data_IF_527724043716
#
_entry.id   IF_527724043716
#
_cell.length_a   1.000
_cell.length_b   1.000
_cell.length_c   1.000
_cell.angle_alpha   90.00
_cell.angle_beta   90.00
_cell.angle_gamma   90.00
#
_symmetry.space_group_name_H-M   'P 1'
#
loop_
_entity.id
_entity.type
_entity.pdbx_description
1 polymer ?
#
# COMPACT_ATOMS: atom_id res chain seq x y z
N UNK A 1 38.55 -16.31 7.70
CA UNK A 1 36.91 -16.33 6.58
C UNK A 1 36.23 -15.24 7.52
N UNK A 2 36.01 -14.55 6.73
CA UNK A 2 34.70 -13.37 7.22
C UNK A 2 33.29 -14.10 7.23
N UNK A 3 32.46 -14.25 8.39
CA UNK A 3 30.95 -14.21 8.31
C UNK A 3 30.27 -13.49 7.94
N UNK A 4 29.36 -14.18 6.52
CA UNK A 4 28.19 -13.57 5.88
C UNK A 4 27.24 -12.88 7.05
N UNK A 5 26.90 -11.73 7.06
CA UNK A 5 25.84 -11.16 7.72
C UNK A 5 24.56 -12.22 7.22
N UNK A 6 23.34 -12.47 8.16
CA UNK A 6 22.24 -13.12 7.67
C UNK A 6 21.28 -11.98 7.66
N UNK A 7 20.41 -11.84 6.93
CA UNK A 7 19.87 -10.64 6.61
C UNK A 7 18.12 -10.74 7.94
N UNK A 8 18.55 -11.54 9.40
CA UNK A 8 17.45 -11.90 10.10
C UNK A 8 17.37 -11.37 11.15
N UNK A 9 19.04 -9.71 11.35
CA UNK A 9 18.79 -9.53 12.30
C UNK A 9 18.00 -7.79 12.81
N UNK A 10 16.91 -7.87 13.80
CA UNK A 10 16.31 -6.58 14.39
C UNK A 10 14.19 -7.21 14.26
N UNK A 11 14.27 -8.31 14.74
CA UNK A 11 12.46 -8.72 15.22
C UNK A 11 12.74 -8.46 17.15
N UNK A 12 12.72 -7.55 17.25
CA UNK A 12 12.11 -7.44 18.81
C UNK A 12 12.26 -5.92 18.97
N UNK A 13 10.80 -6.00 19.31
CA UNK A 13 10.61 -4.53 20.16
C UNK A 13 8.89 -4.63 19.42
N UNK A 14 7.75 -5.11 19.99
CA UNK A 14 6.79 -4.73 20.10
C UNK A 14 5.14 -6.19 20.65
N UNK A 15 5.15 -6.66 21.65
CA UNK A 15 4.30 -7.10 22.43
C UNK A 15 3.23 -6.26 23.04
N UNK A 16 2.44 -5.48 21.97
CA UNK A 16 1.09 -4.71 22.12
C UNK A 16 0.27 -6.38 22.59
N UNK A 17 -0.51 -6.42 23.75
CA UNK A 17 -1.41 -7.07 24.39
C UNK A 17 -2.74 -6.00 23.24
N UNK A 18 -3.20 -7.11 22.48
CA UNK A 18 -4.29 -7.33 21.43
C UNK A 18 -5.40 -7.98 22.16
N UNK A 19 -6.05 -6.58 22.69
CA UNK A 19 -7.37 -7.04 22.96
C UNK A 19 -8.36 -7.94 21.90
N UNK A 20 -9.20 -8.99 22.65
CA UNK A 20 -9.68 -10.19 21.52
C UNK A 20 -11.02 -9.62 20.68
N UNK A 21 -10.95 -8.55 19.60
CA UNK A 21 -11.49 -8.30 19.61
C UNK A 21 -12.79 -9.73 18.63
N UNK A 22 -14.08 -9.97 19.17
CA UNK A 22 -14.18 -11.10 18.75
C UNK A 22 -15.81 -10.62 17.81
N UNK A 23 -15.60 -10.12 16.25
CA UNK A 23 -16.11 -9.50 15.72
C UNK A 23 -16.89 -11.12 15.19
N UNK A 24 -18.49 -11.24 15.12
CA UNK A 24 -19.21 -11.62 14.29
C UNK A 24 -18.92 -11.82 13.15
N UNK A 25 -19.05 -13.07 12.37
CA UNK A 25 -18.96 -13.05 10.56
C UNK A 25 -19.88 -12.30 10.05
N UNK A 26 -20.10 -10.73 9.95
CA UNK A 26 -21.00 -10.17 8.95
C UNK A 26 -21.23 -10.92 7.70
N UNK A 27 -22.66 -11.16 7.59
CA UNK A 27 -23.58 -11.89 6.61
C UNK A 27 -23.35 -11.13 5.53
N UNK A 28 -23.47 -9.59 5.48
CA UNK A 28 -23.26 -8.27 4.63
C UNK A 28 -22.15 -8.69 3.44
N UNK A 29 -21.44 -9.60 4.07
CA UNK A 29 -20.43 -10.01 2.38
C UNK A 29 -20.92 -10.33 1.45
N UNK A 30 -22.18 -10.06 0.81
CA UNK A 30 -23.07 -10.95 -0.64
C UNK A 30 -23.26 -9.38 -1.90
N UNK A 31 -22.30 -8.41 -0.84
CA UNK A 31 -22.27 -7.04 -2.35
C UNK A 31 -20.94 -7.89 -2.86
N UNK A 32 -21.01 -8.50 -3.73
CA UNK A 32 -20.03 -9.24 -5.01
C UNK A 32 -19.53 -7.89 -5.61
N UNK A 33 -17.84 -7.74 -5.87
CA UNK A 33 -17.90 -7.34 -7.29
C UNK A 33 -18.73 -7.60 -8.43
N UNK A 34 -19.22 -6.15 -9.57
CA UNK A 34 -19.56 -6.62 -10.61
C UNK A 34 -18.89 -7.35 -11.67
N UNK A 35 -19.54 -8.26 -12.09
CA UNK A 35 -18.73 -9.56 -12.87
C UNK A 35 -17.78 -8.63 -14.39
N UNK A 36 -18.13 -7.74 -14.10
CA UNK A 36 -17.79 -7.40 -15.61
C UNK A 36 -16.16 -5.95 -15.09
N UNK A 37 -15.86 -5.78 -14.11
CA UNK A 37 -14.32 -5.70 -13.63
C UNK A 37 -12.99 -6.29 -13.94
N UNK A 38 -12.90 -6.56 -15.25
CA UNK A 38 -12.06 -7.08 -15.98
C UNK A 38 -10.80 -6.00 -15.81
N UNK A 39 -9.98 -7.01 -15.05
CA UNK A 39 -8.54 -6.29 -14.16
C UNK A 39 -7.63 -6.83 -15.37
N UNK A 40 -7.62 -7.56 -15.96
CA UNK A 40 -6.61 -8.08 -17.05
C UNK A 40 -7.11 -7.51 -18.57
N UNK A 41 -7.92 -6.80 -18.69
CA UNK A 41 -7.96 -5.51 -20.43
C UNK A 41 -7.52 -4.41 -20.60
N UNK A 42 -6.17 -4.56 -19.49
CA UNK A 42 -5.38 -3.83 -19.64
C UNK A 42 -4.23 -4.33 -20.72
N UNK A 43 -3.83 -5.12 -21.31
CA UNK A 43 -3.39 -6.27 -22.43
C UNK A 43 -1.75 -5.52 -22.07
N UNK A 44 -1.56 -6.28 -20.52
CA UNK A 44 -0.32 -5.88 -19.69
C UNK A 44 0.90 -7.39 -20.27
N UNK A 45 2.16 -6.76 -21.01
CA UNK A 45 2.77 -7.66 -20.66
C UNK A 45 3.29 -8.69 -19.39
N UNK A 46 3.08 -9.99 -19.97
CA UNK A 46 3.15 -10.91 -18.70
C UNK A 46 4.73 -11.52 -18.97
N UNK A 47 5.45 -10.48 -18.55
CA UNK A 47 6.89 -10.75 -18.90
C UNK A 47 7.19 -11.95 -17.69
N UNK A 48 8.21 -12.44 -17.56
CA UNK A 48 8.72 -13.70 -16.55
C UNK A 48 8.78 -13.05 -15.18
N UNK A 49 7.88 -13.70 -14.67
CA UNK A 49 7.71 -13.40 -13.06
C UNK A 49 8.79 -14.32 -11.72
N UNK A 50 9.41 -14.04 -11.63
CA UNK A 50 10.77 -14.79 -10.39
C UNK A 50 10.37 -14.47 -9.04
N UNK A 51 10.47 -15.55 -7.68
CA UNK A 51 10.74 -15.06 -6.51
C UNK A 51 11.76 -13.76 -6.23
N UNK A 52 11.55 -13.34 -5.13
CA UNK A 52 12.77 -12.40 -4.24
C UNK A 52 13.70 -13.12 -4.25
N UNK A 53 14.05 -14.90 -3.73
CA UNK A 53 15.37 -15.13 -3.26
C UNK A 53 16.26 -15.54 -4.32
N UNK A 54 15.36 -15.59 -5.87
CA UNK A 54 15.98 -15.88 -7.30
C UNK A 54 16.45 -14.45 -7.64
N UNK A 55 16.16 -13.70 -7.38
CA UNK A 55 16.56 -12.07 -7.86
C UNK A 55 17.54 -11.92 -7.27
N UNK A 56 17.58 -12.35 -5.50
CA UNK A 56 18.68 -12.42 -4.93
C UNK A 56 19.72 -12.93 -5.22
N UNK A 57 19.51 -14.16 -5.64
CA UNK A 57 20.58 -15.00 -6.45
C UNK A 57 21.31 -14.72 -7.39
N UNK A 58 20.42 -13.75 -8.68
CA UNK A 58 21.15 -13.33 -9.57
C UNK A 58 21.79 -12.10 -9.67
N UNK A 59 21.56 -10.86 -8.57
CA UNK A 59 22.02 -10.06 -8.68
C UNK A 59 23.14 -10.03 -7.10
N UNK A 60 23.52 -11.64 -6.92
CA UNK A 60 25.04 -11.71 -6.14
C UNK A 60 26.14 -11.50 -7.03
N UNK A 61 25.55 -12.31 -7.97
CA UNK A 61 26.80 -12.26 -9.12
C UNK A 61 26.92 -11.20 -10.23
N UNK A 62 26.14 -10.25 -9.92
CA UNK A 62 25.78 -9.03 -10.65
C UNK A 62 27.70 -8.32 -10.10
N UNK A 63 28.04 -7.20 -11.05
CA UNK A 63 28.62 -6.24 -10.76
C UNK A 63 28.24 -5.18 -10.12
N UNK A 64 26.65 -5.05 -10.26
CA UNK A 64 25.86 -3.49 -9.71
C UNK A 64 25.34 -4.04 -8.23
N UNK A 65 25.79 -5.30 -7.91
CA UNK A 65 25.27 -5.93 -5.74
C UNK A 65 25.86 -4.27 -5.30
N UNK A 66 27.02 -3.80 -5.69
CA UNK A 66 27.20 -2.63 -4.44
C UNK A 66 26.50 -1.38 -4.60
N UNK A 67 26.25 -1.34 -5.80
CA UNK A 67 25.31 0.11 -6.37
C UNK A 67 23.77 -0.67 -5.73
N UNK A 68 22.99 -1.75 -5.73
CA UNK A 68 22.48 -1.97 -5.20
C UNK A 68 21.94 -1.91 -3.79
N UNK A 69 23.28 -2.01 -3.06
CA UNK A 69 23.22 -2.17 -1.69
C UNK A 69 23.18 -0.87 -0.87
N UNK A 70 23.65 0.03 -1.68
CA UNK A 70 23.99 1.47 -1.66
C UNK A 70 22.80 2.32 -1.87
N UNK A 71 22.01 1.77 -2.81
CA UNK A 71 20.20 2.18 -3.23
C UNK A 71 19.54 2.02 -1.61
N UNK A 72 19.60 0.59 -1.08
CA UNK A 72 18.85 -0.07 -0.15
C UNK A 72 18.78 1.05 0.99
N UNK A 73 20.15 0.69 1.15
CA UNK A 73 21.21 1.61 2.36
C UNK A 73 20.44 3.09 2.62
N UNK A 74 20.51 3.69 1.54
CA UNK A 74 19.95 5.39 1.43
C UNK A 74 18.50 5.04 1.39
N UNK A 75 17.62 3.71 1.47
CA UNK A 75 15.91 4.56 1.78
C UNK A 75 15.54 4.76 3.33
N UNK A 76 16.48 4.33 4.18
CA UNK A 76 16.03 4.89 5.33
C UNK A 76 16.30 6.70 5.85
N UNK A 77 17.03 6.70 5.15
CA UNK A 77 17.37 8.63 4.90
C UNK A 77 16.02 9.36 4.48
N UNK A 78 15.27 9.18 3.49
CA UNK A 78 14.37 9.66 2.68
C UNK A 78 12.99 9.84 3.26
N UNK A 79 12.46 10.93 3.27
CA UNK A 79 11.35 10.91 3.56
C UNK A 79 9.97 10.23 2.96
N UNK A 80 8.79 9.69 4.59
CA UNK A 80 8.36 9.06 4.12
C UNK A 80 7.25 8.78 2.69
N UNK A 81 6.97 10.49 1.98
CA UNK A 81 6.58 10.75 0.90
C UNK A 81 7.17 10.80 -0.37
N UNK A 82 8.15 10.90 -0.61
CA UNK A 82 9.50 10.52 -1.41
C UNK A 82 9.49 8.85 -1.70
N UNK A 83 9.47 8.13 -0.51
CA UNK A 83 9.36 6.91 -0.65
C UNK A 83 8.01 6.13 -1.21
N UNK A 84 7.10 6.45 -0.82
CA UNK A 84 5.96 6.77 -1.48
C UNK A 84 5.65 6.63 -3.14
N UNK A 85 6.32 7.77 -3.52
CA UNK A 85 5.96 8.27 -4.92
C UNK A 85 7.18 7.47 -5.61
N UNK A 86 8.24 7.15 -4.78
CA UNK A 86 9.09 5.48 -5.61
C UNK A 86 8.79 4.58 -5.95
N UNK A 87 7.60 4.25 -5.27
CA UNK A 87 7.19 2.97 -5.87
C UNK A 87 6.59 2.96 -7.13
N UNK A 88 5.80 4.14 -7.77
CA UNK A 88 4.91 3.89 -8.76
C UNK A 88 6.32 4.09 -9.83
N UNK A 89 7.48 4.72 -9.74
CA UNK A 89 8.63 4.67 -10.62
C UNK A 89 9.46 3.47 -10.74
N UNK A 90 9.13 2.74 -9.48
CA UNK A 90 10.41 1.65 -8.99
C UNK A 90 10.39 0.53 -10.37
N UNK A 91 11.43 0.68 -11.32
CA UNK A 91 11.81 -0.30 -12.07
C UNK A 91 12.23 -1.81 -11.52
N UNK A 92 13.25 -1.30 -10.46
CA UNK A 92 14.62 -2.48 -9.96
C UNK A 92 13.14 -3.28 -8.79
N UNK A 93 12.96 -5.03 -8.98
CA UNK A 93 11.93 -5.52 -8.15
C UNK A 93 12.56 -5.84 -6.94
N UNK A 94 13.86 -5.83 -6.51
CA UNK A 94 14.60 -6.16 -4.98
C UNK A 94 14.34 -4.34 -4.76
N UNK A 95 14.57 -3.02 -5.03
CA UNK A 95 14.32 -1.79 -4.74
C UNK A 95 12.91 -1.97 -4.56
N UNK A 96 11.66 -2.45 -5.39
CA UNK A 96 10.32 -1.94 -4.87
C UNK A 96 10.33 -2.95 -3.93
N UNK A 97 10.70 -4.45 -3.94
CA UNK A 97 10.39 -4.61 -2.42
C UNK A 97 11.25 -4.36 -1.13
N UNK A 98 12.40 -3.81 -1.26
CA UNK A 98 12.98 -2.93 0.13
C UNK A 98 12.30 -1.59 0.30
N UNK A 99 11.68 -1.19 -0.82
CA UNK A 99 10.78 0.28 -0.22
C UNK A 99 9.41 -0.14 0.63
N UNK A 100 8.83 -0.93 0.22
CA UNK A 100 7.74 -1.52 0.84
C UNK A 100 7.90 -2.38 2.40
N UNK A 101 8.95 -2.78 2.62
CA UNK A 101 9.88 -3.45 3.74
C UNK A 101 10.04 -1.56 4.44
N UNK A 102 10.74 -1.13 4.04
CA UNK A 102 10.84 0.03 4.86
C UNK A 102 9.45 1.20 5.33
N UNK A 103 8.45 0.81 4.29
CA UNK A 103 7.27 1.44 4.34
C UNK A 103 6.67 0.40 5.87
N UNK A 104 6.73 -1.06 5.66
CA UNK A 104 6.11 -1.61 6.78
C UNK A 104 7.15 -1.45 8.68
N UNK A 105 8.37 -0.94 8.08
CA UNK A 105 8.67 -0.49 9.30
C UNK A 105 8.44 0.55 9.56
N UNK A 106 8.09 1.69 8.60
CA UNK A 106 7.29 3.06 9.48
C UNK A 106 5.71 3.11 9.47
N UNK A 107 5.35 1.77 9.57
CA UNK A 107 4.07 1.78 9.62
C UNK A 107 2.73 2.29 8.79
N UNK A 108 3.71 2.19 7.81
CA UNK A 108 2.57 2.70 6.51
C UNK A 108 1.76 1.73 5.87
N UNK A 109 0.61 1.64 5.96
CA UNK A 109 -0.54 0.37 5.45
C UNK A 109 -0.15 0.29 3.99
N UNK A 110 -0.06 -0.54 3.01
CA UNK A 110 -0.54 -1.11 1.84
C UNK A 110 -1.09 -0.15 1.11
N UNK A 111 -2.03 -0.25 1.49
CA UNK A 111 -3.00 0.61 1.00
C UNK A 111 -2.90 2.24 0.64
N UNK A 112 -2.11 2.89 2.09
CA UNK A 112 -1.04 4.17 1.81
C UNK A 112 -0.15 4.49 0.60
N UNK A 113 -0.01 3.62 0.03
CA UNK A 113 1.38 3.30 -1.13
C UNK A 113 0.46 3.32 -2.32
N UNK A 114 -0.69 3.52 -2.41
CA UNK A 114 -1.45 3.71 -3.95
C UNK A 114 -0.92 5.49 -4.76
N UNK A 115 -1.05 5.20 -5.89
CA UNK A 115 -1.03 4.25 -6.72
C UNK A 115 -0.21 3.12 -6.99
N UNK A 116 -0.78 2.34 -6.81
CA UNK A 116 -0.10 0.89 -6.95
C UNK A 116 0.81 1.07 -8.53
N UNK A 117 2.10 0.25 -8.50
CA UNK A 117 2.53 0.23 -9.76
C UNK A 117 1.39 -1.06 -10.97
N UNK A 118 0.35 -0.89 -10.76
CA UNK A 118 -0.81 -1.35 -11.42
C UNK A 118 -0.60 -1.62 -12.83
N UNK A 119 -0.20 -0.82 -13.32
CA UNK A 119 0.02 -0.61 -14.97
C UNK A 119 1.57 -1.68 -15.54
N UNK A 120 2.05 -1.80 -14.33
CA UNK A 120 3.24 -2.57 -13.95
C UNK A 120 3.49 -3.86 -14.54
N UNK A 121 4.32 -4.38 -14.87
CA UNK A 121 5.25 -5.79 -15.42
C UNK A 121 4.07 -7.08 -14.08
N UNK A 122 3.92 -8.14 -14.54
CA UNK A 122 3.49 -9.52 -13.72
C UNK A 122 4.47 -9.13 -12.44
N UNK A 123 5.59 -9.02 -12.41
CA UNK A 123 6.79 -8.58 -10.96
C UNK A 123 6.52 -7.75 -10.64
N UNK A 124 5.83 -6.55 -10.58
CA UNK A 124 5.42 -5.55 -10.07
C UNK A 124 3.72 -5.87 -8.98
N UNK A 125 3.03 -6.26 -9.68
CA UNK A 125 2.11 -7.38 -9.63
C UNK A 125 2.23 -8.11 -8.32
N UNK A 126 2.77 -8.86 -8.03
CA UNK A 126 3.46 -9.59 -7.18
C UNK A 126 4.12 -9.21 -6.01
N UNK A 127 5.12 -8.28 -6.24
CA UNK A 127 5.68 -7.64 -5.24
C UNK A 127 4.55 -6.96 -3.83
N UNK A 128 3.31 -6.06 -5.00
CA UNK A 128 2.25 -5.65 -4.65
C UNK A 128 1.54 -6.51 -3.64
N UNK A 129 1.48 -7.61 -3.84
CA UNK A 129 0.56 -8.71 -3.33
C UNK A 129 1.32 -8.74 -2.45
N UNK A 130 2.89 -9.37 -2.78
CA UNK A 130 4.23 -9.49 -1.40
C UNK A 130 3.86 -9.03 -0.39
N UNK A 131 3.69 -7.57 -0.16
CA UNK A 131 3.77 -6.30 0.51
C UNK A 131 2.85 -6.62 0.84
N UNK A 132 1.52 -7.04 0.72
CA UNK A 132 0.48 -7.03 1.88
C UNK A 132 0.45 -8.33 2.46
N UNK A 133 1.00 -9.42 2.12
CA UNK A 133 0.72 -10.81 3.05
C UNK A 133 1.81 -10.39 3.85
N UNK A 134 2.98 -9.95 3.68
CA UNK A 134 4.03 -9.40 4.94
C UNK A 134 3.58 -8.53 5.36
N UNK A 135 2.84 -7.53 5.69
CA UNK A 135 1.72 -6.36 6.69
C UNK A 135 1.25 -7.24 7.10
N UNK A 136 0.13 -8.29 6.77
CA UNK A 136 -1.02 -8.48 7.37
C UNK A 136 -0.55 -9.86 8.32
N UNK A 137 0.72 -10.84 8.42
CA UNK A 137 1.13 -11.46 8.90
C UNK A 137 2.30 -10.65 10.33
N UNK A 138 3.05 -9.62 9.55
CA UNK A 138 3.23 -9.13 10.68
C UNK A 138 2.54 -8.16 11.68
N UNK A 139 1.67 -7.73 11.22
CA UNK A 139 0.12 -6.88 12.34
C UNK A 139 -0.74 -7.39 12.05
N UNK A 140 -0.89 -9.03 12.14
CA UNK A 140 -2.22 -9.90 12.70
C UNK A 140 -1.71 -11.04 13.35
N UNK A 141 -0.82 -11.06 13.87
CA UNK A 141 -0.12 -12.69 14.06
C UNK A 141 -0.91 -13.55 14.71
N UNK A 142 -2.18 -13.16 15.40
CA UNK A 142 -3.53 -14.13 15.41
C UNK A 142 -4.43 -14.38 14.09
N UNK A 143 -4.01 -13.59 13.06
CA UNK A 143 -4.68 -14.00 11.90
C UNK A 143 -4.54 -15.33 11.66
N UNK A 144 -5.36 -16.24 11.49
CA UNK A 144 -5.33 -18.02 11.20
C UNK A 144 -6.36 -17.67 9.83
N UNK A 145 -5.83 -18.07 8.76
CA UNK A 145 -6.82 -18.59 7.41
C UNK A 145 -7.35 -19.82 7.67
N UNK A 146 -8.64 -19.34 7.09
CA UNK A 146 -9.56 -20.87 7.36
C UNK A 146 -8.61 -22.67 7.25
N UNK A 147 -8.89 -23.31 8.31
CA UNK A 147 -8.79 -24.85 8.27
C UNK A 147 -8.31 -25.45 6.76
N UNK A 148 -9.88 -25.23 6.12
CA UNK A 148 -9.67 -25.33 4.20
C UNK A 148 -8.67 -24.99 3.48
N UNK A 149 -7.81 -24.17 3.24
CA UNK A 149 -7.20 -23.22 3.03
C UNK A 149 -6.02 -23.60 3.19
N UNK A 150 -5.16 -24.99 3.33
CA UNK A 150 -4.70 -25.58 4.11
C UNK A 150 -2.78 -24.71 3.45
N UNK A 151 -3.16 -24.38 2.05
CA UNK A 151 -1.10 -23.84 1.75
C UNK A 151 -1.21 -22.37 2.39
N UNK A 152 -2.42 -22.00 2.36
CA UNK A 152 -2.12 -19.94 3.43
C UNK A 152 -2.07 -20.62 4.50
N UNK A 153 -2.58 -21.37 5.15
CA UNK A 153 -2.27 -21.58 6.73
C UNK A 153 -0.67 -21.79 6.72
N UNK A 154 -0.20 -22.52 6.01
CA UNK A 154 1.13 -23.03 6.03
C UNK A 154 2.09 -21.79 5.15
N UNK A 155 1.43 -21.21 4.69
CA UNK A 155 2.37 -19.35 4.78
C UNK A 155 2.79 -18.08 5.76
N UNK A 156 1.38 -18.74 6.80
CA UNK A 156 1.71 -17.60 8.15
C UNK A 156 2.25 -18.57 9.01
N UNK A 157 2.83 -19.89 8.84
CA UNK A 157 3.17 -20.45 9.98
C UNK A 157 4.98 -20.39 9.46
N UNK A 158 5.31 -20.00 8.70
CA UNK A 158 6.60 -19.50 7.97
C UNK A 158 7.08 -17.85 8.79
N UNK A 159 8.19 -17.70 9.26
CA UNK A 159 8.93 -16.55 9.32
C UNK A 159 8.44 -15.36 8.14
N UNK A 160 8.09 -14.44 8.08
CA UNK A 160 8.27 -13.30 7.27
C UNK A 160 9.05 -12.80 6.61
N UNK A 161 9.02 -13.15 5.50
CA UNK A 161 10.29 -12.77 4.55
C UNK A 161 11.94 -13.35 4.82
N UNK A 162 11.13 -14.66 5.43
CA UNK A 162 12.40 -16.02 4.86
C UNK A 162 12.22 -16.19 3.76
N UNK A 163 13.17 -16.96 3.47
CA UNK A 163 13.04 -17.79 1.82
C UNK A 163 12.69 -18.65 1.32
N UNK A 164 12.15 -19.40 2.33
CA UNK A 164 11.14 -20.46 2.88
C UNK A 164 9.52 -19.63 2.47
N UNK A 165 9.08 -18.44 3.08
CA UNK A 165 8.20 -17.97 2.77
C UNK A 165 7.74 -17.10 1.90
N UNK A 166 8.97 -16.83 0.82
CA UNK A 166 8.94 -15.79 -0.33
C UNK A 166 8.83 -16.80 -1.43
N UNK A 167 9.39 -18.12 -1.09
CA UNK A 167 9.10 -19.27 -1.80
C UNK A 167 7.80 -19.31 -2.08
N UNK A 168 7.24 -19.41 -1.16
CA UNK A 168 5.57 -19.88 -0.70
C UNK A 168 4.75 -18.86 -1.29
N UNK A 169 5.09 -17.96 -0.60
CA UNK A 169 4.04 -16.87 -1.61
C UNK A 169 4.58 -16.27 -3.02
N UNK A 170 5.18 -16.72 -3.55
CA UNK A 170 5.31 -16.93 -4.69
C UNK A 170 4.93 -17.96 -5.39
N UNK A 171 4.99 -19.06 -4.75
CA UNK A 171 3.64 -20.67 -5.38
C UNK A 171 2.93 -20.61 -5.13
N UNK A 172 1.86 -19.79 -4.10
CA UNK A 172 0.71 -19.28 -3.98
C UNK A 172 0.25 -18.51 -4.70
N UNK A 173 0.92 -17.34 -5.57
CA UNK A 173 0.61 -16.06 -6.35
C UNK A 173 0.17 -17.04 -7.62
N UNK A 174 1.48 -17.85 -7.98
CA UNK A 174 1.10 -18.76 -9.37
C UNK A 174 0.17 -19.56 -9.45
N UNK A 175 -0.39 -20.13 -8.37
CA UNK A 175 -1.07 -21.01 -8.74
C UNK A 175 -2.94 -20.10 -8.66
N UNK A 176 -2.79 -18.92 -7.49
CA UNK A 176 -4.34 -18.06 -7.98
C UNK A 176 -4.40 -18.37 -9.29
N UNK A 177 -5.43 -17.80 -9.36
CA UNK A 177 -6.39 -17.52 -10.63
C UNK A 177 -5.85 -15.75 -10.47
N UNK A 178 -5.03 -14.98 -11.35
CA UNK A 178 -5.06 -13.30 -11.43
C UNK A 178 -6.48 -12.68 -11.66
N UNK A 179 -7.06 -13.31 -12.78
CA UNK A 179 -8.13 -12.87 -12.87
C UNK A 179 -9.23 -12.51 -11.65
N UNK A 180 -9.05 -13.71 -10.85
CA UNK A 180 -9.48 -13.70 -9.42
C UNK A 180 -9.15 -13.18 -8.31
N UNK A 181 -7.82 -12.63 -7.70
CA UNK A 181 -6.86 -12.58 -7.02
C UNK A 181 -7.58 -11.90 -5.98
N UNK A 182 -8.42 -10.93 -6.40
CA UNK A 182 -9.15 -9.90 -4.50
C UNK A 182 -10.44 -10.77 -4.29
N UNK A 183 -11.18 -12.08 -5.23
CA UNK A 183 -12.12 -12.55 -4.87
C UNK A 183 -11.61 -13.69 -4.16
N UNK A 184 -11.04 -14.79 -4.72
CA UNK A 184 -10.06 -16.05 -4.67
C UNK A 184 -9.17 -15.43 -3.39
N UNK A 185 -8.55 -14.74 -3.45
CA UNK A 185 -7.22 -14.44 -2.60
C UNK A 185 -8.12 -13.95 -1.15
N UNK A 186 -8.81 -13.07 -1.04
CA UNK A 186 -9.51 -12.44 0.37
C UNK A 186 -10.27 -14.07 1.06
N UNK A 187 -10.90 -14.41 0.03
CA UNK A 187 -11.83 -15.67 0.67
C UNK A 187 -11.01 -16.52 1.48
N UNK A 188 -9.60 -16.73 0.13
CA UNK A 188 -8.83 -18.13 0.80
C UNK A 188 -7.97 -17.67 2.16
N UNK A 189 -8.13 -16.07 2.87
CA UNK A 189 -7.33 -15.50 3.65
C UNK A 189 -8.30 -15.73 4.72
N UNK A 190 -9.61 -15.22 4.16
CA UNK A 190 -10.83 -14.81 5.26
C UNK A 190 -10.34 -13.52 5.61
N UNK A 191 -9.82 -12.54 4.78
CA UNK A 191 -9.55 -10.64 4.85
C UNK A 191 -10.85 -10.34 6.39
N UNK A 192 -11.04 -9.60 7.37
CA UNK A 192 -12.37 -8.97 7.29
C UNK A 192 -12.21 -7.69 6.37
N UNK A 193 -12.96 -7.08 6.53
CA UNK A 193 -13.44 -5.19 5.79
C UNK A 193 -11.93 -4.42 6.69
N UNK A 194 -12.06 -4.26 7.51
CA UNK A 194 -10.95 -3.57 7.97
C UNK A 194 -9.43 -3.70 8.06
N UNK A 195 -9.08 -5.37 7.62
CA UNK A 195 -7.70 -5.99 7.12
C UNK A 195 -7.91 -5.53 5.71
N UNK A 196 -8.92 -5.67 4.81
CA UNK A 196 -8.81 -5.17 3.73
C UNK A 196 -8.77 -3.74 3.30
N UNK A 197 -8.78 -2.97 4.24
CA UNK A 197 -8.53 -1.65 4.46
C UNK A 197 -7.52 -0.88 4.28
N UNK A 198 -6.58 -1.87 4.84
CA UNK A 198 -5.24 -1.48 4.63
C UNK A 198 -3.98 -2.15 3.60
N UNK A 199 -4.86 -2.90 2.78
CA UNK A 199 -4.70 -3.86 1.73
C UNK A 199 -4.92 -3.33 0.63
N UNK A 200 -3.54 -3.38 -0.44
CA UNK A 200 -3.34 -2.84 -1.59
C UNK A 200 -3.85 -3.56 -2.85
N UNK A 201 -3.79 -4.93 -2.52
CA UNK A 201 -4.01 -6.13 -3.66
C UNK A 201 -5.30 -6.25 -3.57
N UNK A 202 -5.94 -5.97 -2.33
CA UNK A 202 -6.83 -6.91 -1.82
C UNK A 202 -8.05 -6.22 -1.58
N UNK A 203 -8.43 -4.69 -2.03
CA UNK A 203 -9.45 -3.82 -2.15
C UNK A 203 -10.78 -4.56 -2.63
N UNK A 204 -12.06 -3.90 -1.94
CA UNK A 204 -13.72 -4.32 -2.30
C UNK A 204 -14.07 -3.41 -3.32
N UNK A 205 -14.96 -3.54 -4.28
CA UNK A 205 -15.18 -2.77 -5.00
C UNK A 205 -15.37 -1.41 -4.80
N UNK A 206 -15.87 -0.91 -4.02
CA UNK A 206 -16.19 -0.03 -2.98
C UNK A 206 -14.67 0.85 -2.93
N UNK A 207 -13.33 0.22 -2.39
CA UNK A 207 -12.44 0.68 -2.57
C UNK A 207 -11.65 1.02 -3.51
N UNK A 208 -12.03 0.06 -4.42
CA UNK A 208 -11.48 0.13 -6.12
C UNK A 208 -11.45 0.85 -6.80
N UNK A 209 -13.33 1.71 -6.45
CA UNK A 209 -13.85 2.68 -7.28
C UNK A 209 -13.17 3.99 -7.13
N UNK A 210 -12.85 3.83 -4.85
CA UNK A 210 -12.28 5.15 -4.68
C UNK A 210 -11.08 5.37 -4.91
N UNK A 211 -10.44 4.42 -5.16
CA UNK A 211 -8.88 4.33 -5.83
C UNK A 211 -8.70 5.05 -6.98
N UNK A 212 -9.79 4.13 -7.86
CA UNK A 212 -10.04 5.25 -8.98
C UNK A 212 -10.02 6.47 -9.47
N UNK A 213 -10.67 7.20 -8.07
CA UNK A 213 -10.87 8.73 -8.36
C UNK A 213 -9.25 9.31 -8.50
N UNK A 214 -8.47 8.64 -7.45
CA UNK A 214 -7.00 8.54 -7.48
C UNK A 214 -5.90 9.10 -8.54
N UNK A 215 -6.07 8.51 -9.91
CA UNK A 215 -5.88 8.41 -11.08
C UNK A 215 -5.08 9.68 -11.32
N UNK A 216 -3.87 9.82 -11.96
CA UNK A 216 -2.74 10.90 -12.77
C UNK A 216 -3.93 11.71 -12.45
N UNK A 217 -4.73 11.76 -14.05
CA UNK A 217 -5.62 12.56 -14.26
C UNK A 217 -6.57 13.32 -13.16
N UNK A 218 -6.96 12.52 -12.83
CA UNK A 218 -7.91 13.41 -11.34
C UNK A 218 -7.02 13.69 -10.35
N UNK A 219 -6.00 13.26 -10.22
CA UNK A 219 -5.24 13.88 -9.28
C UNK A 219 -4.60 15.34 -9.50
N UNK A 220 -4.14 15.92 -11.26
CA UNK A 220 -3.86 16.68 -11.39
C UNK A 220 -4.84 17.59 -11.48
N UNK A 221 -5.87 17.59 -11.81
CA UNK A 221 -7.12 18.10 -11.84
C UNK A 221 -7.66 18.58 -10.93
N UNK A 222 -7.40 17.67 -9.77
CA UNK A 222 -7.74 17.78 -8.31
C UNK A 222 -6.59 18.99 -7.70
N UNK A 223 -5.22 18.37 -8.03
CA UNK A 223 -4.35 19.71 -7.90
C UNK A 223 -4.95 21.52 -8.58
N UNK A 224 -5.02 21.45 -9.07
CA UNK A 224 -5.38 22.18 -10.34
C UNK A 224 -6.73 23.22 -9.84
N UNK A 225 -7.71 22.50 -8.97
CA UNK A 225 -9.00 22.96 -8.06
C UNK A 225 -8.45 23.52 -7.20
N UNK A 226 -7.99 22.64 -6.30
CA UNK A 226 -7.31 23.40 -5.14
C UNK A 226 -6.42 24.63 -4.83
N UNK A 227 -5.44 24.10 -6.08
CA UNK A 227 -4.79 25.92 -6.36
C UNK A 227 -5.50 27.13 -6.49
N UNK A 228 -6.14 26.97 -7.65
CA UNK A 228 -6.69 28.08 -8.20
C UNK A 228 -8.04 28.32 -6.83
N UNK A 229 -8.29 27.45 -6.09
CA UNK A 229 -9.07 27.84 -4.70
C UNK A 229 -8.33 28.26 -3.76
N UNK A 230 -6.96 28.35 -3.48
CA UNK A 230 -5.57 28.98 -2.92
C UNK A 230 -5.72 29.96 -3.77
N UNK A 231 -5.27 30.51 -4.49
CA UNK A 231 -5.42 32.09 -5.18
C UNK A 231 -6.49 32.62 -5.21
N UNK A 232 -7.39 32.11 -5.42
CA UNK A 232 -8.61 33.06 -5.39
C UNK A 232 -8.93 33.72 -3.63
N UNK A 233 -8.45 33.00 -2.79
CA UNK A 233 -8.61 32.58 -1.03
C UNK A 233 -7.50 33.10 -0.53
N UNK A 234 -6.21 33.50 -0.56
CA UNK A 234 -4.78 33.76 0.00
C UNK A 234 -5.33 33.81 1.40
N UNK A 235 -4.41 33.26 2.06
CA UNK A 235 -4.10 33.80 3.10
C UNK A 235 -3.52 34.84 3.60
N UNK A 236 -4.55 35.68 4.95
CA UNK A 236 -3.63 36.74 4.92
C UNK A 236 -2.61 36.83 5.70
N UNK A 237 -1.39 35.41 5.46
CA UNK A 237 -0.06 35.28 6.04
C UNK A 237 0.86 36.44 4.78
N UNK A 238 1.82 36.75 5.80
CA UNK A 238 2.91 37.54 5.21
C UNK A 238 3.97 36.75 4.00
N UNK A 239 3.81 35.29 4.03
CA UNK A 239 4.17 33.95 3.35
C UNK A 239 3.47 32.93 3.09
N UNK A 240 2.36 33.26 1.87
CA UNK A 240 1.01 32.08 1.74
C UNK A 240 2.19 31.58 0.24
N UNK A 241 2.47 30.58 0.10
CA UNK A 241 2.61 29.90 -0.66
C UNK A 241 1.48 28.75 -1.12
N UNK A 242 0.66 29.42 -2.58
CA UNK A 242 -0.83 29.10 -2.77
C UNK A 242 -0.61 27.31 -3.34
N UNK A 243 0.80 27.19 -3.97
CA UNK A 243 1.18 25.62 -4.61
C UNK A 243 1.72 24.57 -3.04
N UNK A 244 2.29 25.29 -2.51
CA UNK A 244 2.44 23.99 -1.23
C UNK A 244 1.02 23.58 -0.05
N UNK A 245 0.19 25.29 -0.45
CA UNK A 245 -1.19 24.76 0.30
C UNK A 245 -2.19 23.87 -1.25
N UNK A 246 -1.94 23.63 -2.07
CA UNK A 246 -2.72 22.76 -2.90
C UNK A 246 -2.09 21.50 -2.74
N UNK A 247 -0.81 21.19 -2.77
CA UNK A 247 -0.04 20.03 -2.91
C UNK A 247 -0.22 19.15 -1.22
N UNK A 248 -0.41 20.07 -0.44
CA UNK A 248 -0.65 19.32 0.83
C UNK A 248 -2.42 18.80 1.25
N UNK A 249 -3.42 19.73 0.65
CA UNK A 249 -4.67 19.16 0.71
C UNK A 249 -4.95 18.22 -0.06
N UNK A 250 -4.46 17.95 -1.89
CA UNK A 250 -4.39 16.73 -2.16
C UNK A 250 -3.60 15.36 -1.66
N UNK A 251 -2.41 15.83 -1.02
CA UNK A 251 -2.28 14.27 0.09
C UNK A 251 -3.16 14.32 1.00
N UNK A 252 -3.87 15.33 1.68
CA UNK A 252 -4.87 15.42 3.05
C UNK A 252 -6.07 14.31 1.93
N UNK A 253 -6.61 14.77 0.88
CA UNK A 253 -7.61 14.23 0.06
C UNK A 253 -7.20 12.79 -0.20
N UNK A 254 -6.06 12.57 -0.85
CA UNK A 254 -5.81 11.08 -1.03
C UNK A 254 -5.53 10.09 0.00
N UNK A 255 -5.02 10.93 1.48
CA UNK A 255 -4.96 9.64 2.50
C UNK A 255 -6.64 9.71 2.62
N UNK A 256 -7.39 10.84 3.02
CA UNK A 256 -8.28 10.25 3.37
C UNK A 256 -9.33 9.66 2.39
N UNK A 257 -9.58 9.56 1.05
CA UNK A 257 -9.81 8.21 0.06
C UNK A 257 -9.51 7.48 0.34
N UNK A 258 -8.40 6.81 0.48
CA UNK A 258 -7.51 5.75 0.99
C UNK A 258 -7.77 4.86 2.45
N UNK A 259 -8.35 5.78 3.32
CA UNK A 259 -8.62 5.48 4.85
C UNK A 259 -10.10 5.63 5.04
N UNK A 260 -10.86 5.28 3.98
CA UNK A 260 -12.09 4.97 3.80
C UNK A 260 -13.04 6.09 4.09
N UNK A 261 -12.43 7.45 4.11
CA UNK A 261 -13.44 8.89 4.31
C UNK A 261 -13.44 8.64 5.99
N UNK A 262 -13.07 8.24 7.12
CA UNK A 262 -12.58 7.98 8.01
C UNK A 262 -11.90 8.79 9.01
N UNK A 263 -12.47 10.05 9.23
CA UNK A 263 -11.43 11.19 9.66
C UNK A 263 -10.07 10.68 10.73
N UNK A 264 -10.56 9.35 11.48
CA UNK A 264 -9.98 9.08 12.83
C UNK A 264 -8.74 8.42 12.04
N UNK A 265 -9.25 7.37 11.17
CA UNK A 265 -8.09 7.06 10.43
C UNK A 265 -7.02 7.70 9.47
N UNK A 266 -7.85 8.51 8.98
CA UNK A 266 -6.86 9.68 8.59
C UNK A 266 -6.00 10.56 9.11
N UNK A 267 -6.22 10.63 10.65
CA UNK A 267 -5.49 11.48 11.59
C UNK A 267 -4.07 10.45 11.76
N UNK A 268 -4.52 9.43 11.63
CA UNK A 268 -3.43 8.43 12.11
C UNK A 268 -2.87 8.20 10.80
N UNK A 269 -3.01 7.92 9.41
CA UNK A 269 -2.45 7.66 8.36
C UNK A 269 -1.62 9.39 8.20
N UNK A 270 -2.30 10.14 8.16
CA UNK A 270 -1.89 11.71 7.89
C UNK A 270 -0.29 12.03 8.79
N UNK A 271 -0.30 11.21 10.25
CA UNK A 271 0.90 11.77 10.79
C UNK A 271 1.95 10.31 10.69
N UNK A 272 1.50 9.64 10.11
CA UNK A 272 2.36 8.31 9.41
C UNK A 272 3.29 8.62 8.39
N UNK A 273 2.81 9.40 7.16
CA UNK A 273 2.74 9.57 6.06
C UNK A 273 3.63 10.92 6.04
N UNK A 274 3.37 11.96 6.96
CA UNK A 274 3.65 12.99 6.60
C UNK A 274 4.62 13.79 8.33
N UNK A 275 4.76 13.21 9.25
CA UNK A 275 4.81 13.39 10.19
C UNK A 275 4.08 14.45 11.37
N UNK A 276 3.24 14.82 10.50
CA UNK A 276 2.70 16.35 11.34
C UNK A 276 1.35 15.32 12.03
N UNK A 277 1.25 15.92 13.20
CA UNK A 277 0.13 15.70 13.75
C UNK A 277 -0.79 16.75 13.40
N UNK A 278 -2.76 16.60 13.69
CA UNK A 278 -3.24 17.18 13.06
C UNK A 278 -4.55 16.43 14.04
N UNK A 279 -5.65 17.46 14.08
CA UNK A 279 -6.34 17.05 14.71
C UNK A 279 -7.89 16.43 14.01
N UNK A 280 -8.27 15.58 14.30
CA UNK A 280 -9.67 14.87 13.53
C UNK A 280 -10.62 16.14 13.30
N UNK A 281 -11.07 17.17 13.98
CA UNK A 281 -11.68 18.09 13.83
C UNK A 281 -11.07 19.00 12.77
N UNK A 282 -10.00 19.29 12.71
CA UNK A 282 -8.56 19.86 11.72
C UNK A 282 -9.06 19.12 10.46
N UNK A 283 -9.06 18.53 10.38
CA UNK A 283 -9.22 17.30 9.42
C UNK A 283 -10.47 17.61 8.91
N UNK A 284 -11.73 17.63 9.14
CA UNK A 284 -13.11 17.60 8.89
C UNK A 284 -13.35 19.32 8.18
N UNK A 285 -12.56 20.01 8.85
CA UNK A 285 -12.71 21.21 7.86
C UNK A 285 -11.88 21.51 6.69
N UNK A 286 -10.39 21.06 6.83
CA UNK A 286 -10.03 20.93 5.46
C UNK A 286 -10.74 20.47 4.39
N UNK A 287 -11.32 18.81 4.41
CA UNK A 287 -12.29 17.92 3.76
C UNK A 287 -13.17 18.89 3.49
N UNK A 288 -13.49 19.31 3.95
CA UNK A 288 -15.09 20.24 3.62
C UNK A 288 -14.92 21.38 2.23
N UNK A 289 -13.34 22.34 2.58
CA UNK A 289 -13.21 23.05 2.18
C UNK A 289 -12.30 22.61 0.60
N UNK A 290 -11.92 21.13 0.40
CA UNK A 290 -11.43 20.66 -0.69
C UNK A 290 -12.83 20.14 -1.54
N UNK A 291 -13.89 19.55 -0.84
CA UNK A 291 -15.29 19.29 -1.65
C UNK A 291 -15.80 20.44 -2.07
N UNK A 292 -15.67 21.27 -1.36
CA UNK A 292 -15.95 22.67 -1.69
C UNK A 292 -15.80 23.05 -3.01
N UNK A 293 -14.54 23.26 -2.75
CA UNK A 293 -13.22 23.80 -4.40
C UNK A 293 -13.27 22.60 -5.37
N UNK A 294 -12.86 21.43 -5.17
CA UNK A 294 -13.81 20.17 -6.16
C UNK A 294 -15.28 20.43 -7.04
N UNK A 295 -16.56 20.44 -5.94
CA UNK A 295 -17.32 20.52 -7.01
C UNK A 295 -17.56 22.31 -7.57
N UNK A 296 -17.01 23.32 -7.46
CA UNK A 296 -16.79 24.47 -8.23
C UNK A 296 -15.90 23.99 -9.49
N UNK A 297 -14.84 23.32 -9.72
CA UNK A 297 -14.19 23.25 -10.67
C UNK A 297 -14.94 22.09 -11.28
N UNK A 298 -15.90 21.48 -11.55
CA UNK A 298 -16.55 20.29 -11.58
C UNK A 298 -18.12 21.16 -12.35
N UNK A 299 -18.43 22.12 -11.77
CA UNK A 299 -19.51 23.06 -12.40
C UNK A 299 -19.27 24.26 -13.65
#
# INVERSE_FOLDING_TARGET
MKAIMPIAAFTDALTRKDEACTDEPDKSLDHELPPDVDLDDLGVDEGPMHSIPHLVAEKRTSTDLARLRAKIKALADQNTQTLIVKIETQADPLILWELHLELDRRGIPPAQRWPVNSCGTAQSRFITVLADLHWLVTRYSSHAPPSMFRNWLGLFKLAPGSDAWLTKAYFLYKNLSQTNLARSGTRAMALTPRQRQNLMAFPTAAMWKRRQQLETDKHVETHQALYSEAMANPYRARAFNPEHAANRRATLWRVFVLSDFSPTETTRNWKLVTGESVTRQAITKQITTIKTALKKHCS
#
